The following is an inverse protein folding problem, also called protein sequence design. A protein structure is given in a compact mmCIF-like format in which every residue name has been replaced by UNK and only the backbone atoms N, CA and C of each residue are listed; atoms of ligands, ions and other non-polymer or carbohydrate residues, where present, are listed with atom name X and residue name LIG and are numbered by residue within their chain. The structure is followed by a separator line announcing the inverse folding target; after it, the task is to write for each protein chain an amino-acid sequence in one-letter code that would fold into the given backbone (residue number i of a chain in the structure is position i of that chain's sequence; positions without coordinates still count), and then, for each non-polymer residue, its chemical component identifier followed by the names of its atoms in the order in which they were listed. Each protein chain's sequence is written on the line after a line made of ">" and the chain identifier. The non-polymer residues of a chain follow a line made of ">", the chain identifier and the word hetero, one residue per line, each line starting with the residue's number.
data_IF_378544192234
#
_entry.id   IF_378544192234
#
_cell.length_a   1.000
_cell.length_b   1.000
_cell.length_c   1.000
_cell.angle_alpha   90.00
_cell.angle_beta   90.00
_cell.angle_gamma   90.00
#
_symmetry.space_group_name_H-M   'P 1'
#
loop_
_entity.id
_entity.type
_entity.pdbx_description
1 polymer ?
#
# COMPACT_ATOMS: atom_id res chain seq x y z
N UNK A 1 -18.07 -22.95 15.67
CA UNK A 1 -18.35 -22.16 15.46
C UNK A 1 -18.37 -21.73 13.97
N UNK A 2 -20.05 -21.25 13.44
CA UNK A 2 -20.60 -21.50 12.04
C UNK A 2 -20.13 -20.70 10.88
N UNK A 3 -19.47 -21.37 10.20
CA UNK A 3 -18.99 -20.11 8.94
C UNK A 3 -20.50 -20.08 8.62
N UNK A 4 -20.57 -18.56 9.04
CA UNK A 4 -21.50 -17.93 8.14
C UNK A 4 -21.52 -17.94 6.89
N UNK A 5 -23.18 -18.69 6.56
CA UNK A 5 -23.55 -19.04 5.60
C UNK A 5 -23.20 -18.45 4.38
N UNK A 6 -22.60 -18.66 3.20
CA UNK A 6 -22.46 -17.48 2.05
C UNK A 6 -24.24 -17.51 1.95
N UNK A 7 -24.57 -16.16 1.91
CA UNK A 7 -25.84 -15.91 1.82
C UNK A 7 -26.27 -15.32 0.22
N UNK A 8 -26.68 -16.41 -0.45
CA UNK A 8 -26.99 -16.52 -1.88
C UNK A 8 -28.48 -15.62 -1.64
N UNK A 9 -29.24 -15.02 -0.95
CA UNK A 9 -30.48 -14.02 -1.24
C UNK A 9 -30.45 -13.61 -2.12
N UNK A 10 -28.92 -12.73 -2.51
CA UNK A 10 -29.20 -12.35 -3.53
C UNK A 10 -28.90 -12.43 -5.08
N UNK A 11 -28.59 -13.85 -5.05
CA UNK A 11 -28.34 -14.73 -6.08
C UNK A 11 -29.46 -14.48 -7.17
N UNK A 12 -29.11 -14.54 -8.24
CA UNK A 12 -30.95 -14.46 -9.24
C UNK A 12 -30.47 -15.75 -9.74
N UNK A 13 -32.24 -16.63 -10.15
CA UNK A 13 -32.51 -17.46 -10.45
C UNK A 13 -31.76 -17.70 -12.11
N UNK A 14 -30.98 -18.31 -12.10
CA UNK A 14 -30.15 -19.15 -13.55
C UNK A 14 -31.27 -19.55 -14.23
N UNK A 15 -32.52 -20.10 -14.19
CA UNK A 15 -33.01 -20.35 -15.22
C UNK A 15 -33.51 -19.10 -16.06
N UNK A 16 -33.81 -18.06 -15.50
CA UNK A 16 -34.12 -16.77 -16.17
C UNK A 16 -32.77 -16.07 -16.91
N UNK A 17 -31.75 -17.13 -17.10
CA UNK A 17 -30.47 -16.62 -17.99
C UNK A 17 -29.86 -17.35 -18.73
N UNK A 18 -29.76 -17.12 -19.86
CA UNK A 18 -29.51 -18.00 -21.19
C UNK A 18 -28.03 -17.62 -21.65
N UNK A 19 -27.65 -16.46 -21.43
CA UNK A 19 -26.26 -16.64 -21.81
C UNK A 19 -25.28 -15.74 -20.71
N UNK A 20 -23.96 -15.63 -20.36
CA UNK A 20 -23.01 -15.09 -19.71
C UNK A 20 -23.17 -13.53 -19.58
N UNK A 21 -23.36 -13.27 -18.39
CA UNK A 21 -23.81 -11.55 -17.90
C UNK A 21 -22.52 -10.36 -18.07
N UNK A 22 -21.27 -11.07 -18.14
CA UNK A 22 -20.42 -10.31 -18.59
C UNK A 22 -20.24 -9.71 -20.11
N UNK A 23 -20.05 -8.47 -19.78
CA UNK A 23 -20.19 -7.38 -21.17
C UNK A 23 -19.21 -8.04 -22.30
N UNK A 24 -19.94 -8.24 -23.47
CA UNK A 24 -19.01 -8.51 -24.68
C UNK A 24 -18.67 -10.11 -24.85
N UNK A 25 -19.31 -10.95 -23.55
CA UNK A 25 -19.61 -12.48 -23.95
C UNK A 25 -20.55 -12.89 -24.38
N UNK A 26 -20.27 -13.91 -25.35
CA UNK A 26 -21.54 -14.32 -26.18
C UNK A 26 -21.84 -15.88 -25.90
N UNK A 27 -21.19 -16.26 -24.68
CA UNK A 27 -21.40 -17.47 -24.13
C UNK A 27 -23.23 -17.60 -24.02
N UNK A 28 -23.92 -18.34 -24.40
CA UNK A 28 -25.14 -18.94 -24.00
C UNK A 28 -24.88 -20.46 -23.24
N UNK A 29 -25.49 -20.53 -22.35
CA UNK A 29 -26.11 -21.65 -21.40
C UNK A 29 -26.34 -22.68 -22.12
N UNK A 30 -26.22 -24.29 -22.01
CA UNK A 30 -26.35 -25.37 -22.51
C UNK A 30 -26.23 -26.52 -21.30
N UNK A 31 -25.93 -27.64 -21.95
CA UNK A 31 -25.51 -28.44 -21.35
C UNK A 31 -24.08 -28.97 -21.20
N UNK A 32 -23.62 -28.21 -22.23
CA UNK A 32 -21.97 -28.34 -22.17
C UNK A 32 -21.13 -27.25 -21.45
N UNK A 33 -21.92 -25.49 -21.28
CA UNK A 33 -21.77 -24.89 -20.45
C UNK A 33 -22.97 -24.45 -19.62
N UNK A 34 -22.25 -25.01 -18.39
CA UNK A 34 -23.19 -24.51 -17.09
C UNK A 34 -23.17 -23.03 -16.44
N UNK A 35 -23.77 -22.51 -16.12
CA UNK A 35 -24.57 -21.06 -15.47
C UNK A 35 -23.81 -21.23 -14.05
N UNK A 36 -22.78 -19.86 -13.67
CA UNK A 36 -22.04 -19.80 -12.56
C UNK A 36 -22.42 -18.80 -11.61
N UNK A 37 -22.58 -18.32 -10.47
CA UNK A 37 -23.09 -17.26 -9.54
C UNK A 37 -21.86 -16.88 -9.29
N UNK A 38 -21.97 -15.67 -9.40
CA UNK A 38 -20.81 -14.76 -8.66
C UNK A 38 -21.06 -14.30 -7.19
N UNK A 39 -20.53 -14.89 -6.26
CA UNK A 39 -20.75 -14.67 -4.77
C UNK A 39 -20.71 -13.21 -4.76
N UNK A 40 -20.15 -12.13 -5.10
CA UNK A 40 -20.32 -11.28 -5.18
C UNK A 40 -21.07 -9.95 -5.59
N UNK A 41 -22.08 -10.70 -6.46
CA UNK A 41 -22.79 -9.92 -7.15
C UNK A 41 -24.24 -10.81 -7.46
N UNK A 42 -24.18 -11.97 -7.14
CA UNK A 42 -24.96 -12.98 -7.64
C UNK A 42 -25.56 -12.80 -8.97
N UNK A 43 -25.12 -12.37 -9.95
CA UNK A 43 -25.54 -12.47 -11.50
C UNK A 43 -24.25 -13.79 -11.99
N UNK A 44 -25.14 -14.12 -13.05
CA UNK A 44 -24.75 -15.52 -13.89
C UNK A 44 -23.45 -15.50 -15.16
N UNK A 45 -22.52 -16.15 -14.84
CA UNK A 45 -22.05 -16.39 -15.71
C UNK A 45 -21.10 -17.44 -16.51
N UNK A 46 -19.97 -17.37 -17.33
CA UNK A 46 -19.70 -18.77 -17.48
C UNK A 46 -18.09 -18.81 -16.49
N UNK A 47 -17.74 -20.15 -17.21
CA UNK A 47 -16.84 -20.69 -15.80
C UNK A 47 -15.29 -19.97 -16.34
N UNK A 48 -15.04 -19.12 -17.37
CA UNK A 48 -13.98 -18.36 -17.70
C UNK A 48 -13.94 -17.09 -16.68
N UNK A 49 -15.39 -16.67 -16.76
CA UNK A 49 -15.61 -15.32 -16.53
C UNK A 49 -15.99 -15.35 -14.69
N UNK A 50 -16.73 -16.36 -14.23
CA UNK A 50 -16.57 -16.61 -12.72
C UNK A 50 -14.80 -16.89 -11.99
N UNK A 51 -14.26 -17.72 -12.22
CA UNK A 51 -12.85 -18.17 -12.11
C UNK A 51 -12.56 -16.77 -11.73
N UNK A 52 -12.17 -15.92 -12.79
CA UNK A 52 -11.60 -14.38 -12.70
C UNK A 52 -12.22 -13.99 -11.48
N UNK A 53 -13.40 -13.54 -10.94
CA UNK A 53 -14.41 -13.42 -9.98
C UNK A 53 -14.34 -14.16 -8.88
N UNK A 54 -14.02 -15.18 -8.66
CA UNK A 54 -13.56 -16.40 -7.65
C UNK A 54 -12.83 -16.03 -6.53
N UNK A 55 -12.45 -14.88 -6.34
CA UNK A 55 -11.73 -14.78 -4.67
C UNK A 55 -13.07 -14.68 -3.70
N UNK A 56 -13.47 -15.53 -3.36
CA UNK A 56 -13.84 -15.85 -2.30
C UNK A 56 -13.33 -15.09 -0.93
N UNK A 57 -13.59 -13.75 -0.69
CA UNK A 57 -13.38 -13.30 0.59
C UNK A 57 -13.84 -13.66 1.56
N UNK A 58 -13.64 -14.00 2.99
CA UNK A 58 -14.05 -14.53 3.88
C UNK A 58 -14.56 -12.89 4.76
N UNK A 59 -15.87 -13.32 4.69
CA UNK A 59 -16.67 -11.60 5.41
C UNK A 59 -17.11 -12.36 6.98
N UNK A 60 -17.05 -13.47 7.53
CA UNK A 60 -17.10 -14.01 8.53
C UNK A 60 -16.67 -12.48 9.35
N UNK A 61 -17.42 -12.08 10.89
CA UNK A 61 -17.02 -11.33 12.20
C UNK A 61 -15.82 -12.02 11.98
N UNK A 62 -15.51 -13.09 12.19
CA UNK A 62 -14.32 -13.58 12.85
C UNK A 62 -12.90 -13.51 11.67
N UNK A 63 -13.45 -13.29 10.22
CA UNK A 63 -12.26 -13.07 9.70
C UNK A 63 -11.98 -11.58 9.56
N UNK A 64 -13.07 -10.56 9.15
CA UNK A 64 -12.94 -9.38 9.67
C UNK A 64 -12.04 -9.11 10.98
N UNK A 65 -12.55 -9.14 11.70
CA UNK A 65 -11.84 -9.16 13.55
C UNK A 65 -10.34 -10.08 13.21
N UNK A 66 -9.78 -10.87 12.54
CA UNK A 66 -8.55 -11.50 12.56
C UNK A 66 -7.95 -10.56 11.38
N UNK A 67 -8.43 -9.83 10.25
CA UNK A 67 -7.69 -8.98 9.04
C UNK A 67 -7.82 -8.00 9.95
N UNK A 68 -8.04 -7.09 10.88
CA UNK A 68 -8.33 -6.76 11.44
C UNK A 68 -7.48 -6.45 12.73
N UNK A 69 -7.41 -7.27 12.88
CA UNK A 69 -6.14 -7.38 13.86
C UNK A 69 -4.66 -7.74 13.65
N UNK A 70 -4.48 -8.17 12.39
CA UNK A 70 -3.32 -8.23 11.64
C UNK A 70 -2.97 -6.76 11.00
N UNK A 71 -3.93 -6.21 11.03
CA UNK A 71 -3.49 -5.07 9.88
C UNK A 71 -3.11 -3.86 11.32
N UNK A 72 -3.81 -3.71 12.46
CA UNK A 72 -3.22 -3.34 13.65
C UNK A 72 -1.75 -4.10 14.22
N UNK A 73 -1.61 -5.30 14.17
CA UNK A 73 -0.39 -5.44 14.53
C UNK A 73 0.50 -5.07 13.35
N UNK A 74 0.35 -5.02 11.95
CA UNK A 74 1.32 -4.72 11.23
C UNK A 74 1.51 -2.96 11.23
N UNK A 75 0.67 -2.62 11.61
CA UNK A 75 0.96 -0.70 11.92
C UNK A 75 1.89 -0.94 13.36
N UNK A 76 1.60 -1.35 14.28
CA UNK A 76 2.32 -1.76 15.32
C UNK A 76 3.72 -2.24 15.13
N UNK A 77 4.12 -3.02 14.30
CA UNK A 77 5.12 -3.26 13.82
C UNK A 77 5.94 -2.36 12.91
N UNK A 78 5.39 -1.45 11.92
CA UNK A 78 6.05 -0.60 11.49
C UNK A 78 6.48 0.59 12.10
N UNK A 79 5.20 0.85 13.21
CA UNK A 79 5.63 2.02 14.41
C UNK A 79 7.20 1.77 15.10
N UNK A 80 6.80 0.13 15.30
CA UNK A 80 8.25 -0.41 16.01
C UNK A 80 9.75 -0.23 15.21
N UNK A 81 9.73 -0.25 13.97
CA UNK A 81 10.47 -0.85 13.07
C UNK A 81 11.13 1.33 13.23
N UNK A 82 9.92 2.06 12.70
CA UNK A 82 10.25 3.27 12.38
C UNK A 82 11.12 3.98 13.60
N UNK A 83 10.38 3.87 14.58
CA UNK A 83 11.21 4.04 16.10
C UNK A 83 13.05 3.31 15.62
N UNK A 84 12.97 2.24 15.38
CA UNK A 84 14.14 1.75 15.76
C UNK A 84 15.40 2.44 14.45
N UNK A 85 14.34 2.91 13.39
CA UNK A 85 15.18 3.35 12.38
C UNK A 85 15.48 5.03 12.82
N UNK A 86 15.24 5.60 13.41
CA UNK A 86 15.00 7.15 14.18
C UNK A 86 16.38 6.66 15.21
N UNK A 87 16.39 6.06 16.28
CA UNK A 87 17.04 6.03 17.14
C UNK A 87 18.59 5.56 16.12
N UNK A 88 18.30 5.07 15.20
CA UNK A 88 19.65 4.83 14.51
C UNK A 88 20.14 5.84 13.63
N UNK A 89 19.32 6.85 13.19
CA UNK A 89 19.43 8.02 12.36
C UNK A 89 19.98 9.33 13.42
N UNK A 90 19.75 8.93 14.92
CA UNK A 90 20.45 9.68 15.72
C UNK A 90 21.47 9.71 16.02
N UNK A 91 21.59 8.65 16.49
CA UNK A 91 23.29 7.81 17.02
C UNK A 91 23.33 8.01 18.57
N UNK A 92 24.83 6.95 18.96
CA UNK A 92 24.43 7.25 20.33
C UNK A 92 24.59 8.71 21.38
N UNK A 93 24.95 9.72 20.47
CA UNK A 93 24.85 11.03 21.43
C UNK A 93 23.56 11.56 21.53
N UNK A 94 22.65 12.05 20.61
CA UNK A 94 20.95 12.29 20.76
C UNK A 94 19.99 11.22 21.67
N UNK A 95 20.80 10.01 21.38
CA UNK A 95 19.48 9.02 22.23
C UNK A 95 19.94 9.44 23.63
N UNK A 96 21.05 9.51 24.23
CA UNK A 96 21.40 10.29 25.46
C UNK A 96 20.76 10.79 25.95
N UNK A 97 20.58 12.31 25.57
CA UNK A 97 19.85 13.84 25.86
C UNK A 97 18.50 13.17 25.92
N UNK A 98 17.86 11.96 25.07
CA UNK A 98 16.32 12.21 24.92
C UNK A 98 15.76 11.13 25.94
N UNK A 99 16.84 10.51 26.69
CA UNK A 99 16.30 9.45 27.59
C UNK A 99 16.76 10.51 29.33
N UNK A 100 18.07 11.58 29.35
CA UNK A 100 17.69 12.55 30.25
C UNK A 100 16.57 13.38 30.11
N UNK A 101 16.07 13.48 29.25
CA UNK A 101 14.94 14.59 28.59
C UNK A 101 13.56 13.71 29.63
N UNK A 102 12.90 12.54 29.55
CA UNK A 102 12.53 11.70 30.67
C UNK A 102 12.40 11.55 32.19
N UNK A 103 14.12 11.55 32.67
CA UNK A 103 14.09 11.55 33.89
C UNK A 103 14.50 13.08 34.43
N UNK A 104 14.45 14.00 33.83
CA UNK A 104 14.27 15.29 34.53
C UNK A 104 12.69 15.81 34.83
N UNK A 105 12.01 14.96 34.28
CA UNK A 105 10.16 15.29 35.03
C UNK A 105 10.33 14.52 36.36
N UNK A 106 10.92 13.94 36.54
CA UNK A 106 10.96 13.19 38.52
C UNK A 106 12.35 13.47 39.03
N UNK A 107 13.12 14.54 39.18
CA UNK A 107 14.30 14.78 39.58
C UNK A 107 14.14 16.00 40.33
N UNK A 108 13.79 16.82 41.59
CA UNK A 108 13.96 17.88 42.39
C UNK A 108 15.34 18.14 42.12
N UNK A 109 16.01 19.46 42.37
CA UNK A 109 17.11 20.12 41.98
C UNK A 109 17.77 19.71 43.00
N UNK A 110 19.04 18.91 43.84
CA UNK A 110 20.36 19.08 44.66
C UNK A 110 21.32 19.26 44.12
N UNK A 111 21.68 20.44 44.14
CA UNK A 111 23.38 21.09 44.45
C UNK A 111 24.31 20.92 43.30
N UNK A 112 25.16 21.42 42.67
CA UNK A 112 26.32 21.25 42.12
C UNK A 112 27.02 21.80 42.65
N UNK A 113 28.87 21.04 42.72
CA UNK A 113 29.84 21.71 42.81
C UNK A 113 30.84 21.31 41.81
N UNK A 114 31.87 22.42 41.44
CA UNK A 114 32.78 22.28 40.46
C UNK A 114 34.11 21.85 41.19
N UNK A 115 34.90 20.67 40.68
CA UNK A 115 36.33 21.07 40.10
C UNK A 115 37.23 20.21 38.92
N UNK A 116 37.36 20.95 38.25
CA UNK A 116 38.70 20.81 36.86
C UNK A 116 39.54 19.81 37.56
N UNK A 117 40.51 19.39 36.83
CA UNK A 117 41.36 19.84 35.71
C UNK A 117 41.86 18.92 34.57
N UNK A 118 42.41 18.87 33.45
CA UNK A 118 43.22 18.37 32.44
C UNK A 118 44.19 17.43 32.76
N UNK A 119 44.83 16.33 32.29
CA UNK A 119 45.92 15.74 32.11
C UNK A 119 46.33 15.03 30.48
N UNK A 120 47.22 16.07 30.11
CA UNK A 120 48.10 15.64 29.25
C UNK A 120 49.27 14.88 28.97
N UNK A 121 48.97 13.96 28.08
CA UNK A 121 50.09 13.19 27.31
C UNK A 121 49.79 12.81 26.10
N UNK A 122 51.40 13.38 25.33
CA UNK A 122 51.47 13.30 23.55
C UNK A 122 52.18 11.52 23.75
N UNK A 123 51.94 11.16 22.37
CA UNK A 123 52.40 9.70 22.46
C UNK A 123 52.46 8.92 21.34
N UNK A 124 52.80 9.07 20.22
CA UNK A 124 52.98 7.70 19.11
C UNK A 124 51.62 7.25 18.49
N UNK A 125 51.77 7.50 16.55
CA UNK A 125 51.41 7.63 15.46
C UNK A 125 51.13 5.95 15.17
N UNK A 126 49.90 5.03 16.35
CA UNK A 126 49.31 3.96 16.21
C UNK A 126 47.58 4.25 16.05
N UNK A 127 47.41 5.49 16.19
CA UNK A 127 45.82 5.96 16.22
C UNK A 127 44.97 5.76 15.15
N UNK A 128 45.13 5.97 13.78
CA UNK A 128 44.06 5.91 12.71
C UNK A 128 43.25 4.59 13.11
N UNK A 129 43.85 3.34 12.83
CA UNK A 129 43.41 1.94 12.73
C UNK A 129 42.68 1.64 13.45
N UNK A 130 43.47 2.08 15.05
CA UNK A 130 42.71 1.39 16.23
C UNK A 130 41.49 2.42 16.83
N UNK A 131 41.21 3.74 16.32
CA UNK A 131 40.43 4.76 16.25
C UNK A 131 39.08 4.31 15.60
N UNK A 132 39.34 4.00 13.99
CA UNK A 132 38.08 3.53 13.41
C UNK A 132 37.92 1.78 13.71
N UNK A 133 38.64 1.30 14.40
CA UNK A 133 38.33 0.16 14.70
C UNK A 133 37.35 -0.25 16.01
N UNK A 134 37.46 0.70 17.20
CA UNK A 134 37.30 1.37 18.38
C UNK A 134 35.94 2.01 17.74
N UNK A 135 35.68 3.19 16.99
CA UNK A 135 34.40 3.65 16.45
C UNK A 135 33.24 2.91 15.54
N UNK A 136 34.24 1.71 14.95
CA UNK A 136 32.99 0.51 14.41
C UNK A 136 32.65 -0.22 15.69
N UNK A 137 33.26 -1.05 16.80
CA UNK A 137 32.81 -1.76 17.50
C UNK A 137 31.99 -0.78 18.27
N UNK A 138 31.65 0.23 18.47
CA UNK A 138 30.90 1.07 19.51
C UNK A 138 29.95 1.50 18.23
N UNK A 139 29.86 1.56 17.30
CA UNK A 139 28.55 1.86 16.19
C UNK A 139 27.76 0.46 16.29
N UNK A 140 28.52 -0.86 16.37
CA UNK A 140 27.88 -1.90 16.23
C UNK A 140 27.30 -2.34 17.69
N UNK A 141 27.73 -1.89 18.55
CA UNK A 141 27.17 -1.83 20.13
C UNK A 141 26.21 -1.17 20.23
N UNK A 142 26.60 0.17 19.51
CA UNK A 142 24.92 0.85 19.63
C UNK A 142 24.06 0.49 18.85
N UNK A 143 24.32 -0.36 17.53
CA UNK A 143 23.12 -0.73 16.56
C UNK A 143 22.47 -2.05 17.36
N UNK A 144 22.99 -2.47 18.26
CA UNK A 144 22.25 -3.73 19.02
C UNK A 144 21.41 -3.52 20.05
N UNK A 145 22.30 -2.29 20.76
CA UNK A 145 21.34 -1.36 21.88
C UNK A 145 19.90 -1.03 21.06
N UNK A 146 20.10 -0.37 19.69
CA UNK A 146 18.53 -0.24 19.06
C UNK A 146 17.57 -1.44 18.79
N UNK A 147 18.28 -2.52 18.75
CA UNK A 147 17.61 -3.67 18.45
C UNK A 147 18.32 -4.97 18.72
N UNK A 148 17.66 -5.95 19.75
CA UNK A 148 18.40 -7.13 20.22
C UNK A 148 19.17 -8.20 19.43
N UNK A 149 20.33 -8.27 18.71
CA UNK A 149 20.61 -8.99 17.73
C UNK A 149 20.28 -10.53 18.08
N UNK A 150 20.26 -11.17 17.10
CA UNK A 150 19.77 -13.02 17.49
C UNK A 150 21.76 -13.11 17.41
N UNK A 151 22.04 -14.02 18.57
CA UNK A 151 23.82 -14.43 18.30
C UNK A 151 23.61 -15.32 17.24
N UNK A 152 24.65 -15.21 16.36
CA UNK A 152 25.52 -15.79 15.55
C UNK A 152 25.44 -17.43 15.21
N UNK A 153 25.70 -17.53 16.60
CA UNK A 153 26.21 -19.27 16.44
C UNK A 153 24.91 -19.86 17.21
N UNK A 154 23.54 -19.18 17.41
CA UNK A 154 22.83 -19.72 17.23
C UNK A 154 21.36 -20.12 15.90
N UNK A 155 22.26 -19.08 15.06
CA UNK A 155 21.24 -19.27 13.90
C UNK A 155 22.24 -19.70 12.97
N UNK A 156 21.35 -21.03 12.48
CA UNK A 156 21.89 -21.65 11.67
C UNK A 156 21.60 -22.18 10.44
N UNK A 157 20.62 -21.22 9.86
CA UNK A 157 20.01 -20.54 8.77
C UNK A 157 19.37 -19.33 8.14
N UNK A 158 19.67 -18.68 7.11
CA UNK A 158 18.87 -17.67 6.62
C UNK A 158 17.86 -17.75 7.46
N UNK A 159 17.19 -16.03 8.19
CA UNK A 159 16.05 -15.93 8.76
C UNK A 159 15.26 -15.40 7.50
N UNK A 160 14.79 -15.76 5.91
CA UNK A 160 14.28 -15.33 5.11
C UNK A 160 14.29 -16.70 3.94
N UNK A 161 14.83 -16.88 3.26
CA UNK A 161 15.09 -17.74 2.50
C UNK A 161 15.86 -19.38 2.99
N UNK A 162 15.89 -19.77 4.47
CA UNK A 162 16.28 -20.80 4.93
C UNK A 162 17.19 -21.62 4.60
N UNK A 163 18.05 -21.16 3.63
CA UNK A 163 19.44 -21.35 3.36
C UNK A 163 20.54 -21.69 4.43
N UNK A 164 20.66 -22.84 4.81
CA UNK A 164 21.55 -23.51 5.91
C UNK A 164 23.22 -22.45 5.81
N UNK A 165 23.48 -21.77 6.57
CA UNK A 165 25.14 -21.38 6.58
C UNK A 165 26.00 -22.12 6.69
N UNK A 166 26.78 -21.94 5.86
CA UNK A 166 28.32 -22.73 5.38
C UNK A 166 29.53 -21.90 6.19
N UNK A 167 30.40 -22.44 6.41
CA UNK A 167 32.18 -21.82 6.78
C UNK A 167 32.29 -20.42 5.82
N UNK A 168 31.65 -20.58 3.84
CA UNK A 168 31.83 -19.81 3.31
C UNK A 168 30.39 -18.29 3.30
N UNK A 169 29.98 -19.15 3.83
CA UNK A 169 28.20 -17.39 4.34
C UNK A 169 28.26 -16.67 5.29
N UNK A 170 28.68 -15.39 4.80
CA UNK A 170 28.64 -14.18 5.85
C UNK A 170 27.37 -14.59 6.29
N UNK A 171 27.04 -14.28 7.35
CA UNK A 171 26.53 -14.41 8.46
C UNK A 171 26.00 -12.21 8.74
N UNK A 172 24.35 -12.02 8.61
CA UNK A 172 24.48 -10.22 8.44
C UNK A 172 22.88 -10.05 8.93
N UNK A 173 23.17 -9.33 10.34
CA UNK A 173 21.97 -9.11 11.07
C UNK A 173 21.32 -8.01 9.96
N UNK A 174 20.28 -7.85 10.13
CA UNK A 174 19.33 -6.25 9.57
C UNK A 174 18.96 -5.95 11.10
N UNK A 175 19.56 -4.55 10.72
CA UNK A 175 19.32 -3.51 11.58
C UNK A 175 17.86 -2.96 12.57
N UNK A 176 17.19 -3.59 11.76
CA UNK A 176 15.50 -2.91 12.11
C UNK A 176 15.14 -4.33 13.11
N UNK A 177 15.33 -5.30 12.42
CA UNK A 177 14.64 -6.31 13.48
C UNK A 177 15.23 -7.36 14.05
N UNK A 178 16.97 -7.42 13.88
CA UNK A 178 18.34 -8.41 14.97
C UNK A 178 17.92 -9.47 14.27
N UNK A 179 17.69 -9.91 13.42
CA UNK A 179 17.51 -11.34 12.77
C UNK A 179 18.68 -11.86 11.87
N UNK A 180 19.34 -12.61 12.05
CA UNK A 180 20.36 -12.99 11.15
C UNK A 180 19.88 -13.78 9.94
N UNK A 181 20.67 -13.32 8.34
CA UNK A 181 20.26 -13.68 7.09
C UNK A 181 21.64 -13.59 6.35
N UNK A 182 21.17 -14.22 5.25
CA UNK A 182 22.26 -14.02 4.16
C UNK A 182 22.66 -12.71 3.09
N UNK A 183 23.59 -12.67 2.60
CA UNK A 183 23.89 -11.70 1.70
C UNK A 183 22.91 -10.93 0.82
N UNK A 184 22.38 -12.22 -0.64
CA UNK A 184 21.27 -11.52 -1.26
C UNK A 184 20.14 -11.28 -0.56
N UNK A 185 19.66 -11.56 0.72
CA UNK A 185 18.55 -11.53 1.67
C UNK A 185 18.74 -10.30 2.30
N UNK A 186 19.65 -9.22 2.11
CA UNK A 186 20.40 -8.42 3.18
C UNK A 186 20.97 -7.16 2.00
N UNK A 187 20.20 -7.20 0.76
CA UNK A 187 21.12 -6.37 -0.35
C UNK A 187 20.24 -4.52 -0.09
N UNK A 188 19.19 -4.95 0.59
CA UNK A 188 18.12 -3.68 0.73
C UNK A 188 18.70 -2.58 1.41
N UNK A 189 19.10 -0.93 1.74
CA UNK A 189 18.58 0.13 2.22
C UNK A 189 17.90 1.04 2.43
N UNK A 190 17.78 0.74 3.99
CA UNK A 190 16.46 1.79 3.69
C UNK A 190 17.39 3.64 4.44
N UNK A 191 16.99 4.53 3.86
CA UNK A 191 17.44 6.00 3.70
C UNK A 191 16.97 6.23 5.10
N UNK A 192 17.80 7.01 6.17
CA UNK A 192 17.31 7.84 7.23
C UNK A 192 16.22 9.14 6.42
N UNK A 193 16.15 9.63 5.09
CA UNK A 193 15.54 10.46 5.26
C UNK A 193 13.97 10.09 4.76
N UNK A 194 13.59 8.75 4.69
CA UNK A 194 12.41 8.15 4.69
C UNK A 194 11.52 8.84 6.03
N UNK A 195 12.08 9.25 7.55
CA UNK A 195 11.87 9.55 8.80
C UNK A 195 11.51 11.27 8.31
N UNK A 196 11.53 12.09 7.52
CA UNK A 196 11.32 13.06 7.04
C UNK A 196 9.48 13.32 6.62
N UNK A 197 9.03 12.39 6.44
CA UNK A 197 7.99 11.64 6.17
C UNK A 197 6.94 11.57 6.96
N UNK A 198 7.33 11.86 8.18
CA UNK A 198 6.94 10.96 9.70
C UNK A 198 7.08 11.83 10.61
N UNK A 199 8.32 12.00 11.06
CA UNK A 199 8.38 13.06 11.92
C UNK A 199 8.98 14.56 11.58
N UNK A 200 8.33 15.66 11.91
CA UNK A 200 7.91 16.95 11.16
C UNK A 200 9.22 17.57 11.70
N UNK A 201 9.97 17.18 13.10
CA UNK A 201 10.18 18.11 14.25
C UNK A 201 12.05 17.10 14.15
N UNK A 202 12.31 17.05 14.00
CA UNK A 202 13.58 16.39 13.46
C UNK A 202 14.44 16.70 12.65
N UNK A 203 16.17 17.26 12.59
CA UNK A 203 16.48 16.94 11.50
C UNK A 203 17.20 15.51 11.25
N UNK A 204 16.84 14.78 10.05
CA UNK A 204 16.97 13.91 9.89
C UNK A 204 18.64 13.84 9.21
N UNK A 205 19.10 13.39 9.63
CA UNK A 205 20.90 13.31 8.83
C UNK A 205 20.60 12.37 7.77
N UNK A 206 21.63 12.81 6.66
CA UNK A 206 21.49 11.92 5.55
C UNK A 206 22.23 10.59 6.19
N UNK A 207 22.11 9.35 5.33
CA UNK A 207 22.30 8.15 5.59
C UNK A 207 21.23 6.85 5.40
N UNK A 208 21.77 5.90 5.66
CA UNK A 208 21.16 4.90 5.28
C UNK A 208 21.55 3.31 6.38
N UNK A 209 20.43 2.10 5.98
CA UNK A 209 20.66 1.27 6.86
C UNK A 209 20.34 0.31 6.33
N UNK A 210 21.54 -0.79 6.72
CA UNK A 210 20.86 -2.35 6.30
C UNK A 210 20.20 -3.11 6.44
N UNK A 211 19.21 -3.59 5.79
CA UNK A 211 18.17 -4.51 6.27
C UNK A 211 17.60 -5.94 5.57
N UNK A 212 16.88 -6.78 5.71
CA UNK A 212 16.15 -7.40 5.31
C UNK A 212 14.78 -6.92 4.69
N UNK A 213 14.85 -8.06 3.35
CA UNK A 213 13.52 -7.35 2.28
C UNK A 213 12.76 -7.27 3.02
N UNK A 214 11.65 -7.94 4.16
CA UNK A 214 10.91 -7.90 4.71
C UNK A 214 10.79 -6.30 5.65
N UNK A 215 11.54 -6.42 6.14
CA UNK A 215 12.07 -4.56 7.08
C UNK A 215 11.97 -3.62 6.11
N UNK A 216 12.72 -3.81 4.80
CA UNK A 216 12.50 -2.72 3.72
C UNK A 216 11.25 -2.16 2.91
N UNK A 217 10.38 -3.15 2.87
CA UNK A 217 8.95 -3.08 2.54
C UNK A 217 8.49 -2.25 4.01
N UNK A 218 8.47 -2.70 5.00
CA UNK A 218 7.65 -2.07 5.90
C UNK A 218 7.85 -0.61 6.23
N UNK A 219 8.99 -0.16 6.43
CA UNK A 219 10.03 0.63 6.93
C UNK A 219 9.26 1.79 5.53
N UNK A 220 9.34 0.90 4.39
CA UNK A 220 8.91 1.62 3.43
C UNK A 220 7.60 2.09 2.60
N UNK A 221 6.66 1.06 3.14
CA UNK A 221 5.43 1.01 2.98
C UNK A 221 4.41 2.50 3.35
N UNK A 222 5.35 2.80 4.84
CA UNK A 222 4.84 3.68 5.19
C UNK A 222 5.27 5.40 4.64
N UNK A 223 6.17 5.68 4.07
CA UNK A 223 6.83 6.11 3.44
C UNK A 223 6.36 6.63 2.00
N UNK A 224 5.51 5.62 1.10
CA UNK A 224 5.28 5.60 0.38
C UNK A 224 3.53 5.58 0.09
N UNK A 225 2.90 5.52 1.37
CA UNK A 225 1.48 5.69 1.77
C UNK A 225 2.04 7.65 1.93
N UNK A 226 2.72 7.65 2.70
CA UNK A 226 2.57 9.03 3.07
C UNK A 226 3.22 10.20 1.96
N UNK A 227 3.93 9.60 1.40
CA UNK A 227 4.37 10.06 -0.63
C UNK A 227 2.96 10.45 -1.21
N UNK A 228 2.63 9.39 -1.13
CA UNK A 228 1.15 9.17 -1.72
C UNK A 228 -0.36 10.14 -1.13
N UNK A 229 0.09 10.02 0.78
CA UNK A 229 -1.22 10.83 0.93
C UNK A 229 -0.39 11.96 1.43
N UNK A 230 0.55 12.62 1.28
CA UNK A 230 1.04 14.24 1.52
C UNK A 230 -0.07 14.80 0.50
N UNK A 231 -0.46 15.88 1.72
CA UNK A 231 -1.64 17.01 1.31
C UNK A 231 -1.09 17.10 -0.14
N UNK A 232 -1.84 17.57 -0.93
CA UNK A 232 -1.51 17.99 -2.49
C UNK A 232 -0.80 19.32 -2.49
N UNK A 233 -1.54 20.10 -1.15
CA UNK A 233 -1.24 21.54 -0.86
C UNK A 233 0.48 21.85 -0.66
N UNK A 234 1.15 20.81 -0.15
CA UNK A 234 2.65 21.16 0.43
C UNK A 234 3.34 20.43 -1.19
N UNK A 235 2.94 19.91 -2.36
CA UNK A 235 3.58 19.80 -3.55
C UNK A 235 4.38 21.06 -3.84
N UNK A 236 4.07 22.23 -3.69
CA UNK A 236 4.79 23.50 -4.36
C UNK A 236 6.21 23.61 -3.28
N UNK A 237 6.49 23.12 -2.13
CA UNK A 237 7.39 22.91 -1.74
C UNK A 237 9.12 21.86 -1.95
N UNK A 238 8.41 20.98 -2.74
CA UNK A 238 9.36 19.81 -3.40
C UNK A 238 10.38 20.35 -5.07
N UNK A 239 11.66 19.93 -5.17
CA UNK A 239 11.71 20.86 -6.13
C UNK A 239 10.90 20.27 -7.51
N UNK A 240 10.74 20.87 -8.67
CA UNK A 240 10.47 20.40 -9.96
C UNK A 240 10.15 19.39 -10.19
N UNK A 241 11.33 19.01 -10.51
CA UNK A 241 11.67 17.35 -11.32
C UNK A 241 11.14 16.42 -10.27
N UNK A 242 10.95 16.52 -9.17
CA UNK A 242 10.58 15.38 -8.10
C UNK A 242 8.77 15.27 -8.20
N UNK A 243 8.44 16.53 -8.24
CA UNK A 243 7.21 17.23 -7.74
C UNK A 243 5.84 15.99 -8.64
N UNK A 244 6.17 16.58 -10.34
CA UNK A 244 5.56 16.15 -11.11
C UNK A 244 5.57 14.65 -10.76
N UNK A 245 6.73 13.45 -10.55
CA UNK A 245 6.54 12.14 -10.00
C UNK A 245 5.79 11.95 -9.82
N UNK A 246 5.00 12.55 -8.31
CA UNK A 246 4.78 12.42 -7.08
C UNK A 246 2.93 12.21 -7.49
N UNK A 247 2.70 13.33 -8.41
CA UNK A 247 1.46 13.44 -9.27
C UNK A 247 1.52 11.99 -9.90
N UNK A 248 2.15 11.97 -10.60
CA UNK A 248 2.06 10.78 -11.95
C UNK A 248 1.92 9.52 -11.14
N UNK A 249 2.40 8.97 -10.08
CA UNK A 249 2.33 8.13 -9.11
C UNK A 249 1.05 7.63 -8.46
N UNK A 250 0.31 9.19 -8.01
CA UNK A 250 -1.23 9.28 -7.68
C UNK A 250 -2.04 9.24 -8.82
N UNK A 251 -2.05 9.64 -10.30
CA UNK A 251 -2.64 9.37 -11.18
C UNK A 251 -2.76 7.97 -11.41
N UNK A 252 -1.58 7.25 -11.46
CA UNK A 252 -1.15 5.24 -11.56
C UNK A 252 -2.28 4.94 -10.45
N UNK A 253 -2.19 5.56 -9.53
CA UNK A 253 -3.48 4.51 -8.68
C UNK A 253 -4.59 4.79 -8.63
N UNK A 254 -5.04 6.14 -9.35
CA UNK A 254 -6.43 6.66 -9.32
C UNK A 254 -7.10 5.92 -10.60
N UNK A 255 -6.16 5.79 -11.81
CA UNK A 255 -6.65 4.85 -12.69
C UNK A 255 -6.30 3.62 -12.87
N UNK A 256 -5.73 3.11 -12.07
CA UNK A 256 -5.71 1.59 -11.31
C UNK A 256 -7.39 0.81 -10.38
N UNK A 257 -8.04 1.99 -9.60
CA UNK A 257 -9.10 1.76 -9.39
C UNK A 257 -10.13 2.47 -10.67
N UNK A 258 -10.01 2.93 -11.14
CA UNK A 258 -10.72 3.09 -12.35
C UNK A 258 -10.99 2.26 -13.18
N UNK A 259 -9.77 1.47 -13.56
CA UNK A 259 -9.68 0.12 -14.18
C UNK A 259 -10.35 -1.00 -13.59
N UNK A 260 -10.28 -0.96 -11.89
CA UNK A 260 -11.47 -1.88 -11.38
C UNK A 260 -12.46 -2.07 -11.09
N UNK A 261 -12.95 -0.25 -11.35
CA UNK A 261 -14.66 -0.38 -10.96
C UNK A 261 -15.21 -0.72 -12.19
N UNK A 262 -14.77 -0.44 -13.43
CA UNK A 262 -15.49 -0.11 -14.86
C UNK A 262 -15.62 -1.42 -15.40
N UNK A 263 -15.82 -2.93 -15.44
CA UNK A 263 -16.10 -3.88 -15.57
C UNK A 263 -17.05 -4.18 -14.61
N UNK A 264 -16.68 -3.48 -13.42
CA UNK A 264 -18.06 -4.37 -12.44
C UNK A 264 -19.44 -3.03 -13.01
N UNK A 265 -19.08 -2.29 -13.18
CA UNK A 265 -19.77 -1.06 -13.21
C UNK A 265 -20.96 -1.29 -14.84
N UNK A 266 -20.30 -1.66 -15.97
CA UNK A 266 -20.58 -2.28 -17.12
C UNK A 266 -21.65 -3.87 -16.96
N UNK A 267 -21.05 -4.75 -16.51
CA UNK A 267 -21.43 -6.07 -15.95
C UNK A 267 -22.80 -5.80 -15.59
N UNK A 268 -23.28 -5.07 -13.96
CA UNK A 268 -24.49 -4.78 -13.64
C UNK A 268 -25.31 -3.55 -13.99
N UNK A 269 -24.83 -3.23 -15.52
CA UNK A 269 -25.52 -2.14 -16.45
C UNK A 269 -26.05 -3.20 -17.34
N UNK A 270 -25.23 -4.24 -17.58
CA UNK A 270 -25.76 -5.09 -18.63
C UNK A 270 -26.05 -6.72 -18.37
N UNK A 271 -26.53 -6.77 -16.78
CA UNK A 271 -27.40 -7.82 -16.50
C UNK A 271 -29.00 -7.77 -16.41
N UNK A 272 -29.02 -5.90 -16.22
CA UNK A 272 -30.30 -5.32 -16.08
C UNK A 272 -31.32 -5.07 -17.57
N UNK A 273 -30.24 -5.69 -18.64
CA UNK A 273 -30.75 -5.80 -19.98
C UNK A 273 -31.23 -7.18 -20.18
N UNK A 274 -30.15 -8.17 -19.48
CA UNK A 274 -30.38 -9.58 -20.10
C UNK A 274 -31.27 -10.53 -18.91
N UNK A 275 -31.59 -9.93 -17.97
CA UNK A 275 -32.42 -10.62 -16.83
C UNK A 275 -34.21 -10.42 -17.11
N UNK A 276 -34.63 -11.69 -17.78
CA UNK A 276 -35.51 -11.62 -18.40
C UNK A 276 -36.63 -12.76 -17.38
N UNK A 277 -37.91 -12.45 -16.55
CA UNK A 277 -38.81 -13.12 -16.48
C UNK A 277 -39.73 -13.89 -16.97
N UNK A 278 -40.17 -14.68 -17.45
CA UNK A 278 -41.43 -15.56 -17.96
C UNK A 278 -42.55 -15.70 -17.69
N UNK A 279 -43.12 -15.28 -16.39
CA UNK A 279 -44.08 -15.54 -15.91
C UNK A 279 -44.58 -14.42 -15.11
N UNK A 280 -46.04 -13.96 -15.71
CA UNK A 280 -46.84 -12.90 -14.96
C UNK A 280 -47.17 -13.25 -13.44
N UNK A 281 -46.94 -14.63 -13.19
CA UNK A 281 -47.05 -14.32 -11.67
C UNK A 281 -46.86 -13.10 -10.58
N UNK A 282 -47.80 -12.75 -9.30
CA UNK A 282 -46.92 -11.06 -8.83
C UNK A 282 -45.83 -11.77 -8.08
N UNK A 283 -45.45 -13.05 -7.70
CA UNK A 283 -44.53 -13.27 -7.07
C UNK A 283 -43.12 -12.88 -8.01
N UNK A 284 -43.69 -13.56 -9.50
CA UNK A 284 -42.14 -13.36 -9.99
C UNK A 284 -42.18 -11.99 -10.70
N UNK A 285 -43.46 -11.41 -11.02
CA UNK A 285 -42.91 -9.57 -10.79
C UNK A 285 -42.39 -8.75 -9.60
N UNK A 286 -42.95 -9.45 -8.58
CA UNK A 286 -41.89 -8.71 -7.30
C UNK A 286 -40.74 -9.38 -7.45
N UNK A 287 -39.99 -10.56 -7.67
CA UNK A 287 -38.91 -10.67 -7.54
C UNK A 287 -37.85 -10.15 -8.68
N UNK A 288 -38.42 -9.62 -9.72
CA UNK A 288 -37.99 -8.97 -10.97
C UNK A 288 -37.95 -7.47 -10.26
N UNK A 289 -38.42 -6.90 -9.69
CA UNK A 289 -38.58 -5.51 -9.54
C UNK A 289 -37.34 -5.11 -8.35
N UNK A 290 -37.72 -6.27 -7.06
CA UNK A 290 -37.03 -6.17 -6.03
C UNK A 290 -35.23 -6.81 -6.96
N UNK A 291 -35.23 -7.29 -7.46
CA UNK A 291 -33.53 -7.96 -8.39
C UNK A 291 -33.48 -6.41 -8.80
N UNK A 292 -33.84 -5.86 -9.87
CA UNK A 292 -34.20 -4.50 -10.46
C UNK A 292 -33.89 -3.53 -9.87
N UNK A 293 -34.27 -2.39 -8.71
CA UNK A 293 -34.04 -2.04 -7.76
C UNK A 293 -32.53 -2.14 -7.08
N UNK A 294 -32.07 -3.58 -6.47
CA UNK A 294 -30.75 -3.88 -5.99
C UNK A 294 -29.54 -3.88 -7.09
N UNK A 295 -29.90 -3.92 -8.08
CA UNK A 295 -28.97 -3.79 -9.22
C UNK A 295 -28.56 -2.21 -9.27
N UNK A 296 -29.90 -1.34 -9.61
CA UNK A 296 -29.66 0.00 -9.85
C UNK A 296 -28.69 0.35 -8.71
N UNK A 297 -29.46 0.47 -7.27
CA UNK A 297 -28.64 0.70 -6.69
C UNK A 297 -27.32 0.60 -6.57
N UNK A 298 -27.00 -0.66 -6.93
CA UNK A 298 -25.68 -0.83 -6.79
C UNK A 298 -25.32 -0.49 -8.32
N UNK A 299 -25.44 -0.27 -9.51
CA UNK A 299 -24.69 0.63 -10.51
C UNK A 299 -24.66 2.51 -9.82
N UNK A 300 -26.03 2.78 -9.18
CA UNK A 300 -25.91 4.04 -8.86
C UNK A 300 -24.70 4.55 -7.85
N UNK A 301 -24.38 3.08 -6.98
CA UNK A 301 -22.93 3.30 -6.02
C UNK A 301 -21.71 2.72 -6.77
N UNK A 302 -21.45 2.44 -7.70
CA UNK A 302 -20.35 2.45 -8.99
C UNK A 302 -20.19 3.42 -9.42
N UNK A 303 -21.25 4.01 -10.12
CA UNK A 303 -21.28 5.28 -10.86
C UNK A 303 -20.98 6.58 -9.90
N UNK A 304 -20.93 6.57 -8.67
CA UNK A 304 -20.53 7.69 -7.60
C UNK A 304 -19.25 7.24 -7.38
N UNK A 305 -18.98 5.81 -7.22
CA UNK A 305 -17.39 5.79 -6.99
C UNK A 305 -16.31 6.06 -8.32
N UNK A 306 -16.48 5.89 -9.58
CA UNK A 306 -16.28 6.14 -10.72
C UNK A 306 -16.16 7.89 -10.84
N UNK A 307 -17.11 8.06 -10.75
CA UNK A 307 -17.15 10.12 -11.00
C UNK A 307 -15.88 10.90 -9.72
N UNK A 308 -16.21 10.38 -8.51
CA UNK A 308 -15.15 10.79 -7.60
C UNK A 308 -14.06 10.34 -7.91
N UNK A 309 -13.26 9.21 -8.42
CA UNK A 309 -12.01 8.77 -8.78
C UNK A 309 -11.45 9.51 -10.56
N UNK A 310 -12.73 9.91 -11.04
CA UNK A 310 -12.35 10.60 -12.14
C UNK A 310 -12.21 12.40 -11.84
N UNK A 311 -12.97 12.82 -11.11
CA UNK A 311 -12.35 14.07 -10.25
C UNK A 311 -11.41 14.38 -9.98
N UNK A 312 -10.94 13.46 -9.21
CA UNK A 312 -9.15 13.30 -8.70
C UNK A 312 -8.34 13.27 -9.68
N UNK A 313 -8.68 12.20 -10.77
CA UNK A 313 -7.77 11.87 -11.65
C UNK A 313 -7.26 13.38 -12.46
N UNK A 314 -8.56 13.82 -12.76
CA UNK A 314 -8.30 15.56 -13.60
C UNK A 314 -7.63 16.42 -12.53
N UNK A 315 -8.01 16.78 -11.71
CA UNK A 315 -7.53 17.22 -10.39
C UNK A 315 -6.45 16.99 -10.46
N UNK A 316 -5.31 16.12 -10.46
CA UNK A 316 -3.61 15.85 -10.33
C UNK A 316 -3.00 15.95 -11.39
N UNK A 317 -4.07 15.71 -12.56
CA UNK A 317 -3.72 16.23 -14.28
C UNK A 317 -3.66 17.77 -14.01
N UNK A 318 -4.52 18.51 -13.31
CA UNK A 318 -4.28 19.48 -13.92
C UNK A 318 -3.29 20.10 -13.31
N UNK A 319 -2.95 19.92 -12.09
CA UNK A 319 -1.93 20.23 -11.16
C UNK A 319 -0.47 19.94 -11.45
N UNK A 320 -0.32 18.72 -12.13
CA UNK A 320 0.87 18.40 -13.12
C UNK A 320 1.35 19.51 -14.47
N UNK A 321 0.24 19.90 -15.17
CA UNK A 321 0.18 20.91 -15.98
C UNK A 321 0.78 22.77 -15.70
N UNK A 322 0.47 22.54 -14.19
CA UNK A 322 0.19 23.81 -13.10
C UNK A 322 1.79 24.28 -12.49
N UNK A 323 2.85 22.55 -12.76
CA UNK A 323 4.12 22.73 -12.16
C UNK A 323 4.76 23.66 -12.70
N UNK A 324 5.69 24.39 -12.09
CA UNK A 324 6.59 25.55 -12.33
C UNK A 324 8.18 24.28 -12.92
N UNK A 325 8.61 24.81 -14.05
CA UNK A 325 9.99 24.37 -14.31
C UNK A 325 10.85 25.45 -15.37
N UNK A 326 11.97 25.11 -15.43
CA UNK A 326 12.77 25.67 -16.04
C UNK A 326 13.68 24.75 -17.38
N UNK A 327 13.13 23.15 -17.41
CA UNK A 327 13.70 22.57 -18.41
C UNK A 327 12.42 22.07 -19.31
N UNK A 328 12.97 22.19 -20.52
CA UNK A 328 11.51 21.96 -21.77
C UNK A 328 11.56 21.04 -22.11
N UNK A 329 12.07 19.99 -21.12
CA UNK A 329 11.91 18.06 -21.38
C UNK A 329 11.02 17.95 -20.75
N UNK A 330 11.25 18.85 -18.94
CA UNK A 330 9.93 18.42 -17.95
C UNK A 330 8.81 19.01 -18.54
N UNK A 331 8.65 20.24 -18.94
CA UNK A 331 7.45 20.79 -19.47
C UNK A 331 6.51 20.27 -20.45
N UNK A 332 7.48 18.89 -21.58
CA UNK A 332 6.99 18.20 -22.31
C UNK A 332 6.48 17.02 -21.76
N UNK A 333 6.70 16.69 -20.80
CA UNK A 333 6.69 15.30 -19.91
C UNK A 333 5.57 15.90 -19.33
N UNK A 334 5.48 17.27 -18.15
CA UNK A 334 4.36 17.24 -17.64
C UNK A 334 3.11 17.04 -18.46
N UNK A 335 3.03 17.98 -20.00
CA UNK A 335 2.50 18.74 -21.00
C UNK A 335 1.61 16.70 -21.51
N UNK A 336 2.30 16.17 -21.24
CA UNK A 336 2.23 14.42 -21.82
C UNK A 336 1.41 14.07 -21.01
N UNK A 337 1.62 13.94 -19.67
CA UNK A 337 0.86 13.44 -18.43
C UNK A 337 -0.34 13.87 -18.48
N UNK A 338 -0.65 15.01 -18.77
CA UNK A 338 -1.84 15.84 -18.51
C UNK A 338 -2.63 15.42 -19.75
N UNK A 339 -2.30 15.59 -20.69
CA UNK A 339 -3.14 15.16 -22.01
C UNK A 339 -3.47 13.58 -22.09
N UNK A 340 -2.65 12.49 -21.83
CA UNK A 340 -3.03 11.06 -21.33
C UNK A 340 -4.08 10.94 -20.50
N UNK A 341 -4.04 12.14 -19.32
CA UNK A 341 -5.09 11.91 -18.21
C UNK A 341 -6.52 12.54 -19.26
N UNK A 342 -6.40 13.23 -19.79
CA UNK A 342 -7.98 14.10 -20.84
C UNK A 342 -7.90 12.93 -21.07
N UNK A 343 -6.94 12.15 -22.34
CA UNK A 343 -7.75 11.12 -23.45
C UNK A 343 -8.34 10.29 -22.44
N UNK A 344 -7.60 9.84 -21.45
CA UNK A 344 -8.56 8.68 -21.02
C UNK A 344 -9.87 8.97 -20.08
N UNK A 345 -9.78 10.22 -19.78
CA UNK A 345 -11.05 10.52 -18.87
C UNK A 345 -12.08 10.51 -20.36
N UNK A 346 -11.90 10.78 -21.51
CA UNK A 346 -12.94 11.13 -22.42
C UNK A 346 -13.20 9.61 -23.26
N UNK A 347 -12.47 8.96 -23.60
CA UNK A 347 -12.55 7.39 -23.67
C UNK A 347 -13.49 6.62 -22.89
N UNK A 348 -13.23 7.04 -21.38
CA UNK A 348 -14.30 6.20 -20.37
C UNK A 348 -15.55 7.09 -20.54
N UNK A 349 -15.77 8.47 -20.90
CA UNK A 349 -17.24 8.93 -20.72
C UNK A 349 -17.85 8.39 -22.34
N UNK A 350 -16.96 8.89 -23.41
CA UNK A 350 -17.23 8.51 -24.66
C UNK A 350 -17.99 6.78 -24.78
N UNK A 351 -17.41 5.65 -23.97
CA UNK A 351 -17.85 4.82 -23.89
C UNK A 351 -18.98 4.30 -23.13
N UNK A 352 -19.31 5.56 -22.06
CA UNK A 352 -20.42 5.21 -21.12
C UNK A 352 -21.58 5.76 -22.42
N UNK A 353 -21.57 7.45 -22.64
CA UNK A 353 -22.48 7.75 -23.02
C UNK A 353 -23.44 6.65 -24.20
N UNK A 354 -22.46 6.09 -24.96
CA UNK A 354 -22.45 5.11 -25.96
C UNK A 354 -23.67 3.84 -25.22
N UNK A 355 -23.20 3.24 -24.13
CA UNK A 355 -23.91 2.40 -23.58
C UNK A 355 -25.23 3.05 -22.71
N UNK A 356 -25.40 4.27 -22.60
CA UNK A 356 -26.72 5.18 -21.60
C UNK A 356 -27.21 5.22 -22.89
N UNK A 357 -27.23 5.24 -24.35
CA UNK A 357 -28.19 5.47 -25.48
C UNK A 357 -28.54 4.09 -25.76
N UNK A 358 -28.01 3.03 -25.98
CA UNK A 358 -28.62 1.96 -26.37
C UNK A 358 -29.38 1.80 -25.46
N UNK A 359 -29.65 1.79 -24.19
CA UNK A 359 -30.62 1.06 -22.91
C UNK A 359 -31.36 2.18 -23.24
N UNK A 360 -31.51 3.34 -23.63
CA UNK A 360 -32.77 4.00 -24.06
C UNK A 360 -33.74 4.35 -25.12
N UNK A 361 -32.82 3.22 -25.89
CA UNK A 361 -33.38 3.31 -27.60
C UNK A 361 -34.41 1.53 -27.28
N UNK A 362 -34.44 1.10 -26.20
CA UNK A 362 -35.43 0.02 -25.92
C UNK A 362 -36.43 0.33 -24.64
#
# INVERSE_FOLDING_TARGET
>A
MAAEAIDTSHWISSEHVSSCMQPGCETEFSTTHTPNHCYRCGLVYCLSHVARKRTMRDRSTAFKAARTARARERVVETNKLLRRLEKLALGPQAAADSSLAVSRLSASPSRAGPSSSPGTSSGGGGSFFSRLKAKALGNREFEASVVRWKPEKAATQCGACEAPFSLLSRKIHCRLCGNVFCSSCTQNRVPFGILRATHKRIEVPDGEVRTCSSCFQLATARYRRARLEIKIEDASAVPSPLAYMRYYHAMAAERKLINNIVPEYESVTAALDKYVVPSASAEAQQARREFRERQEARAVHLQKMLTKHFHKLEALGKRVAALDTDSPLTAKVQRNIYLASVVFTQELFAQRKALAELSRKR
#
